data_IF_737532258684
#
_entry.id   IF_737532258684
#
_cell.length_a   1.000
_cell.length_b   1.000
_cell.length_c   1.000
_cell.angle_alpha   90.00
_cell.angle_beta   90.00
_cell.angle_gamma   90.00
#
_symmetry.space_group_name_H-M   'P 1'
#
loop_
_entity.id
_entity.type
_entity.pdbx_description
1 polymer ?
#
# COMPACT_ATOMS: atom_id res chain seq x y z
N UNK A 1 -77.62 -46.17 60.34
CA UNK A 1 -76.64 -46.73 59.84
C UNK A 1 -75.39 -46.29 60.61
N UNK A 2 -75.00 -47.49 61.72
CA UNK A 2 -74.40 -48.53 61.07
C UNK A 2 -72.79 -48.11 61.45
N UNK A 3 -71.95 -48.44 62.65
CA UNK A 3 -71.41 -49.24 63.06
C UNK A 3 -69.62 -49.02 63.01
N UNK A 4 -68.94 -49.46 64.04
CA UNK A 4 -67.50 -50.18 64.20
C UNK A 4 -66.47 -49.18 63.81
N UNK A 5 -66.36 -49.73 65.25
CA UNK A 5 -64.49 -49.28 65.59
C UNK A 5 -63.73 -50.08 64.78
N UNK A 6 -62.18 -49.40 65.08
CA UNK A 6 -60.93 -50.13 64.75
C UNK A 6 -59.93 -49.16 65.12
N UNK A 7 -59.16 -49.94 65.89
CA UNK A 7 -57.64 -50.06 66.24
C UNK A 7 -56.62 -50.47 65.50
N UNK A 8 -56.03 -49.67 64.97
CA UNK A 8 -54.40 -50.09 64.25
C UNK A 8 -53.55 -49.25 64.39
N UNK A 9 -52.53 -49.24 64.68
CA UNK A 9 -51.26 -49.97 65.06
C UNK A 9 -50.13 -49.21 64.42
N UNK A 10 -48.80 -48.90 65.06
CA UNK A 10 -47.40 -48.80 64.90
C UNK A 10 -47.02 -49.14 63.50
N UNK A 11 -46.17 -48.13 63.03
CA UNK A 11 -44.31 -48.50 62.48
C UNK A 11 -43.57 -47.25 63.28
N UNK A 12 -42.58 -47.65 63.70
CA UNK A 12 -41.29 -46.60 63.78
C UNK A 12 -40.64 -47.02 62.68
N UNK A 13 -39.79 -46.44 61.81
CA UNK A 13 -39.04 -46.50 60.96
C UNK A 13 -37.85 -46.16 61.47
N UNK A 14 -36.46 -46.44 62.51
CA UNK A 14 -35.54 -46.08 62.76
C UNK A 14 -34.66 -46.30 61.34
N UNK A 15 -33.87 -45.20 61.00
CA UNK A 15 -33.29 -44.83 59.76
C UNK A 15 -31.83 -45.18 60.36
N UNK A 16 -31.29 -46.18 60.55
CA UNK A 16 -29.40 -46.10 60.10
C UNK A 16 -28.65 -45.98 59.26
N UNK A 17 -28.30 -45.10 58.99
CA UNK A 17 -26.99 -44.62 58.53
C UNK A 17 -26.72 -45.04 56.91
N UNK A 18 -26.33 -43.93 56.15
CA UNK A 18 -25.46 -43.99 55.26
C UNK A 18 -24.04 -42.61 55.56
N UNK A 19 -23.05 -42.25 56.13
CA UNK A 19 -22.16 -41.86 55.77
C UNK A 19 -22.10 -41.45 54.23
N UNK A 20 -22.61 -40.42 54.03
CA UNK A 20 -21.82 -39.72 52.44
C UNK A 20 -20.47 -38.97 52.63
N UNK A 21 -20.08 -39.58 52.25
CA UNK A 21 -18.36 -38.98 51.92
C UNK A 21 -18.90 -38.18 50.81
N UNK A 22 -19.09 -37.07 51.24
CA UNK A 22 -18.90 -35.78 50.64
C UNK A 22 -17.64 -35.43 50.15
N UNK A 23 -17.19 -36.01 48.79
CA UNK A 23 -16.03 -35.67 48.17
C UNK A 23 -15.65 -34.02 48.01
N UNK A 24 -15.29 -34.12 48.99
CA UNK A 24 -14.54 -32.28 49.20
C UNK A 24 -14.47 -31.90 47.76
N UNK A 25 -15.44 -31.05 47.29
CA UNK A 25 -14.94 -30.42 45.94
C UNK A 25 -13.42 -29.81 46.14
N UNK A 26 -12.27 -29.96 45.28
CA UNK A 26 -11.03 -29.78 44.80
C UNK A 26 -11.16 -28.02 44.82
N UNK A 27 -10.99 -27.41 45.54
CA UNK A 27 -11.24 -25.86 45.38
C UNK A 27 -9.81 -25.19 45.57
N UNK A 28 -9.50 -24.62 44.27
CA UNK A 28 -8.43 -24.06 43.83
C UNK A 28 -8.37 -22.76 45.00
N UNK A 29 -6.61 -22.63 45.55
CA UNK A 29 -6.93 -21.38 46.62
C UNK A 29 -6.60 -20.22 45.75
N UNK A 30 -7.17 -19.27 46.08
CA UNK A 30 -7.34 -17.68 45.72
C UNK A 30 -6.17 -17.13 45.19
N UNK A 31 -4.87 -17.54 46.00
CA UNK A 31 -3.45 -17.09 45.54
C UNK A 31 -3.35 -17.85 44.01
N UNK A 32 -3.75 -19.16 44.28
CA UNK A 32 -3.31 -19.53 42.76
C UNK A 32 -4.40 -19.19 41.46
N UNK A 33 -5.91 -18.28 41.90
CA UNK A 33 -6.60 -17.84 41.43
C UNK A 33 -5.69 -16.17 40.66
N UNK A 34 -5.15 -15.50 41.40
CA UNK A 34 -4.94 -14.84 41.24
C UNK A 34 -3.91 -14.81 40.58
N UNK A 35 -2.54 -15.88 40.57
CA UNK A 35 -1.68 -16.20 39.79
C UNK A 35 -1.87 -16.13 38.36
N UNK A 36 -2.68 -17.09 38.29
CA UNK A 36 -3.02 -17.40 36.91
C UNK A 36 -3.68 -16.46 36.12
N UNK A 37 -4.93 -15.63 36.45
CA UNK A 37 -5.20 -14.29 36.07
C UNK A 37 -4.04 -13.05 35.98
N UNK A 38 -2.95 -12.53 36.77
CA UNK A 38 -1.71 -11.90 36.04
C UNK A 38 -1.12 -12.22 35.46
N UNK A 39 -0.70 -13.50 34.83
CA UNK A 39 -0.07 -14.17 34.15
C UNK A 39 -1.11 -14.30 32.73
N UNK A 40 -2.14 -14.23 33.05
CA UNK A 40 -3.25 -14.12 31.82
C UNK A 40 -3.52 -12.85 31.03
N UNK A 41 -3.43 -11.77 32.58
CA UNK A 41 -3.13 -10.53 31.81
C UNK A 41 -1.67 -9.85 31.08
N UNK A 42 -0.89 -10.48 31.53
CA UNK A 42 0.11 -10.12 30.56
C UNK A 42 0.29 -10.97 29.54
N UNK A 43 -0.30 -12.37 29.23
CA UNK A 43 0.20 -12.08 27.90
C UNK A 43 -1.20 -11.79 26.69
N UNK A 44 -2.12 -11.46 27.08
CA UNK A 44 -2.97 -10.49 26.60
C UNK A 44 -2.50 -9.11 25.78
N UNK A 45 -1.96 -8.65 27.02
CA UNK A 45 -0.99 -7.29 26.69
C UNK A 45 -0.02 -7.66 25.67
N UNK A 46 0.59 -9.07 25.85
CA UNK A 46 1.73 -9.09 24.40
C UNK A 46 1.22 -9.13 23.45
N UNK A 47 -0.33 -9.97 23.21
CA UNK A 47 -1.42 -9.58 21.95
C UNK A 47 -1.25 -8.84 21.51
N UNK A 48 -1.87 -8.18 22.49
CA UNK A 48 -2.13 -6.98 21.99
C UNK A 48 -1.32 -5.76 21.06
N UNK A 49 0.06 -5.93 21.94
CA UNK A 49 1.10 -4.85 21.84
C UNK A 49 1.58 -5.72 20.30
N UNK A 50 1.72 -6.99 20.04
CA UNK A 50 2.12 -7.81 18.59
C UNK A 50 1.19 -7.05 17.75
N UNK A 51 -0.35 -6.91 17.66
CA UNK A 51 -1.22 -6.12 16.91
C UNK A 51 -1.34 -4.93 16.74
N UNK A 52 -1.07 -3.97 17.68
CA UNK A 52 -0.61 -2.57 17.00
C UNK A 52 0.83 -2.31 16.41
N UNK A 53 1.45 -2.88 17.02
CA UNK A 53 3.30 -2.69 16.21
C UNK A 53 2.58 -3.28 14.57
N UNK A 54 1.95 -4.27 14.35
CA UNK A 54 1.34 -4.71 12.81
C UNK A 54 0.53 -3.80 12.02
N UNK A 55 -0.50 -3.22 12.93
CA UNK A 55 -1.01 -2.33 12.58
C UNK A 55 -0.44 -0.73 12.18
N UNK A 56 0.38 -0.15 13.09
CA UNK A 56 1.60 0.46 12.72
C UNK A 56 2.43 1.07 11.68
N UNK A 57 2.96 -0.59 11.60
CA UNK A 57 3.41 -0.66 10.63
C UNK A 57 2.93 -1.06 9.03
N UNK A 58 1.42 -1.30 8.96
CA UNK A 58 0.41 -0.73 7.93
C UNK A 58 0.24 0.25 7.70
N UNK A 59 0.10 1.11 9.21
CA UNK A 59 -0.29 2.53 8.57
C UNK A 59 1.03 3.08 8.05
N UNK A 60 1.99 3.06 8.38
CA UNK A 60 3.10 3.62 7.94
C UNK A 60 3.49 3.51 6.62
N UNK A 61 3.36 2.17 6.00
CA UNK A 61 3.26 1.70 4.93
C UNK A 61 2.82 2.73 4.09
N UNK A 62 1.16 2.83 4.46
CA UNK A 62 -0.01 3.16 3.48
C UNK A 62 0.42 5.05 3.45
N UNK A 63 0.67 5.28 4.80
CA UNK A 63 1.60 6.65 4.88
C UNK A 63 2.33 7.54 3.82
N UNK A 64 3.65 6.10 3.94
CA UNK A 64 4.61 6.58 2.65
C UNK A 64 4.73 6.58 1.45
N UNK A 65 3.29 6.12 1.21
CA UNK A 65 2.69 5.95 -0.49
C UNK A 65 2.07 6.91 -1.06
N UNK A 66 0.93 7.22 -0.08
CA UNK A 66 0.49 8.40 -0.18
C UNK A 66 1.10 9.68 -0.67
N UNK A 67 1.84 9.95 -0.99
CA UNK A 67 2.54 11.02 -1.33
C UNK A 67 2.41 10.79 -3.20
N UNK A 68 2.10 9.68 -3.78
CA UNK A 68 2.06 9.13 -4.97
C UNK A 68 0.70 9.17 -5.19
N UNK A 69 -0.53 9.53 -4.58
CA UNK A 69 -1.58 9.86 -4.80
C UNK A 69 -1.62 11.04 -5.26
N UNK A 70 -1.19 12.76 -4.25
CA UNK A 70 -1.27 13.88 -4.26
C UNK A 70 -0.25 13.95 -6.32
N UNK A 71 0.76 13.09 -6.25
CA UNK A 71 1.35 13.21 -7.47
C UNK A 71 0.49 13.15 -8.79
N UNK A 72 -0.59 12.05 -8.67
CA UNK A 72 -1.54 12.01 -9.69
C UNK A 72 -2.68 12.94 -9.89
N UNK A 73 -2.91 12.91 -8.30
CA UNK A 73 -3.94 14.41 -8.90
C UNK A 73 -3.29 15.77 -9.16
N UNK A 74 -2.16 15.76 -8.99
CA UNK A 74 -1.14 17.52 -9.72
C UNK A 74 -0.97 16.76 -11.25
N UNK A 75 -0.77 15.74 -11.73
CA UNK A 75 -0.26 15.13 -13.06
C UNK A 75 -1.74 15.38 -14.18
N UNK A 76 -3.55 14.99 -13.28
CA UNK A 76 -4.36 14.70 -13.87
C UNK A 76 -4.66 16.25 -14.04
N UNK A 77 -4.67 16.67 -12.73
CA UNK A 77 -4.76 18.51 -13.14
C UNK A 77 -4.21 19.41 -13.69
N UNK A 78 -2.57 19.05 -14.48
CA UNK A 78 -1.72 19.34 -15.27
C UNK A 78 -2.11 18.70 -16.85
N UNK A 79 -2.52 17.47 -16.97
CA UNK A 79 -2.97 16.93 -18.37
C UNK A 79 -4.16 17.42 -18.81
N UNK A 80 -5.32 17.66 -17.98
CA UNK A 80 -6.96 18.76 -18.06
C UNK A 80 -6.35 19.86 -18.48
N UNK A 81 -5.49 20.94 -18.17
CA UNK A 81 -4.99 21.94 -18.06
C UNK A 81 -4.66 22.26 -19.73
N UNK A 82 -3.76 21.27 -20.09
CA UNK A 82 -3.10 21.17 -21.65
C UNK A 82 -3.90 21.34 -22.60
N UNK A 83 -4.90 19.95 -21.90
CA UNK A 83 -6.42 19.65 -23.25
C UNK A 83 -7.29 21.01 -22.96
N UNK A 84 -7.70 21.62 -22.38
CA UNK A 84 -8.59 22.90 -21.92
C UNK A 84 -8.03 23.91 -22.72
N UNK A 85 -6.69 24.40 -23.08
CA UNK A 85 -5.53 24.81 -23.77
C UNK A 85 -5.71 24.63 -25.66
N UNK A 86 -5.71 23.05 -25.51
CA UNK A 86 -5.19 22.75 -27.12
C UNK A 86 -6.39 22.92 -27.63
N UNK A 87 -7.56 22.19 -26.53
CA UNK A 87 -9.12 21.96 -27.39
C UNK A 87 -9.91 23.07 -28.37
N UNK A 88 -9.42 24.42 -27.74
CA UNK A 88 -10.10 25.54 -28.64
C UNK A 88 -9.33 25.82 -29.87
N UNK A 89 -8.06 25.47 -30.23
CA UNK A 89 -7.56 25.53 -31.39
C UNK A 89 -8.04 24.41 -32.46
N UNK A 90 -8.72 23.52 -32.34
CA UNK A 90 -9.14 22.45 -32.68
C UNK A 90 -10.46 23.22 -33.61
N UNK A 91 -10.95 24.61 -33.50
CA UNK A 91 -12.23 24.95 -33.57
C UNK A 91 -11.98 26.13 -34.40
N UNK A 92 -10.66 26.72 -34.42
CA UNK A 92 -10.04 27.91 -35.61
C UNK A 92 -10.05 27.78 -37.11
N UNK A 93 -9.31 26.74 -37.51
CA UNK A 93 -9.25 26.74 -38.77
C UNK A 93 -9.17 25.64 -38.98
N UNK A 94 -8.78 24.79 -40.21
CA UNK A 94 -7.61 23.34 -40.47
C UNK A 94 -6.64 23.19 -40.25
N UNK A 95 -5.70 24.65 -40.62
CA UNK A 95 -4.52 24.96 -39.58
C UNK A 95 -4.36 24.33 -38.37
N UNK A 96 -4.81 24.89 -37.75
CA UNK A 96 -4.52 24.74 -36.46
C UNK A 96 -5.21 23.56 -35.75
N UNK A 97 -6.39 22.91 -36.47
CA UNK A 97 -6.72 21.61 -36.31
C UNK A 97 -5.56 21.12 -36.81
N UNK A 98 -4.83 21.09 -38.32
CA UNK A 98 -3.99 20.01 -38.25
C UNK A 98 -2.32 20.10 -37.15
N UNK A 99 -2.10 21.41 -36.48
CA UNK A 99 -0.94 21.57 -35.61
C UNK A 99 -1.52 20.73 -34.53
N UNK A 100 -2.63 20.69 -34.17
CA UNK A 100 -2.84 20.20 -32.41
C UNK A 100 -2.99 18.33 -32.99
N UNK A 101 -3.66 17.85 -34.11
CA UNK A 101 -3.53 16.62 -34.66
C UNK A 101 -2.59 16.33 -34.74
N UNK A 102 -1.46 16.34 -35.28
CA UNK A 102 -0.02 15.98 -35.65
C UNK A 102 0.66 15.88 -34.19
N UNK A 103 0.87 16.06 -32.97
CA UNK A 103 1.11 16.69 -32.00
C UNK A 103 0.58 15.83 -30.88
N UNK A 104 -0.73 15.76 -30.68
CA UNK A 104 -1.56 15.93 -29.34
C UNK A 104 -1.17 13.83 -29.02
N UNK A 105 -1.10 13.38 -29.97
CA UNK A 105 -1.19 12.02 -30.19
C UNK A 105 -0.28 11.46 -28.71
N UNK A 106 0.78 12.05 -28.19
CA UNK A 106 1.44 11.55 -27.46
C UNK A 106 0.98 11.81 -26.17
N UNK A 107 -0.22 13.21 -25.68
CA UNK A 107 -0.74 13.17 -24.87
C UNK A 107 -2.15 12.08 -23.92
N UNK A 108 -1.58 12.34 -22.86
CA UNK A 108 -2.27 10.90 -22.41
C UNK A 108 -3.65 11.75 -21.79
N UNK A 109 -4.83 10.97 -22.12
CA UNK A 109 -6.24 11.26 -21.20
C UNK A 109 -6.01 11.45 -19.63
N UNK A 110 -6.87 12.30 -18.80
CA UNK A 110 -6.29 12.47 -17.61
C UNK A 110 -6.67 10.76 -16.96
N UNK A 111 -7.71 10.36 -17.80
CA UNK A 111 -7.45 9.01 -17.08
C UNK A 111 -6.73 8.16 -17.28
N UNK A 112 -5.97 7.89 -18.83
CA UNK A 112 -4.62 7.14 -18.47
C UNK A 112 -3.74 7.94 -17.73
N UNK A 113 -3.22 8.89 -17.73
CA UNK A 113 -2.39 9.52 -16.75
C UNK A 113 -2.78 8.86 -15.28
N UNK A 114 -3.99 9.14 -14.75
CA UNK A 114 -4.38 8.45 -13.52
C UNK A 114 -4.19 6.91 -13.35
N UNK A 115 -4.37 6.27 -14.88
CA UNK A 115 -4.55 4.64 -14.51
C UNK A 115 -2.84 4.32 -14.10
N UNK A 116 -2.20 5.20 -14.78
CA UNK A 116 -0.99 4.43 -15.03
C UNK A 116 -0.51 4.83 -13.26
N UNK A 117 -0.22 6.13 -12.76
CA UNK A 117 -0.04 6.16 -11.31
C UNK A 117 -0.68 5.55 -10.67
N UNK A 118 -1.98 4.45 -10.61
CA UNK A 118 -2.70 3.94 -9.67
C UNK A 118 -2.18 2.33 -9.87
N UNK A 119 -1.59 2.39 -10.96
CA UNK A 119 -0.67 0.65 -11.23
C UNK A 119 0.75 0.71 -10.29
N UNK A 120 1.00 1.94 -10.35
CA UNK A 120 2.03 1.85 -9.23
C UNK A 120 2.08 1.78 -7.78
N UNK A 121 0.53 2.09 -7.46
CA UNK A 121 0.78 1.83 -5.93
C UNK A 121 0.02 0.41 -5.52
N UNK A 122 -0.73 -0.07 -6.54
CA UNK A 122 -1.18 -1.34 -7.02
C UNK A 122 -0.57 -2.49 -6.27
N UNK A 123 0.38 -2.73 -7.24
CA UNK A 123 1.73 -3.45 -6.98
C UNK A 123 2.34 -2.98 -6.15
N UNK A 124 2.33 -2.30 -5.21
CA UNK A 124 3.25 -2.11 -3.76
C UNK A 124 2.05 -2.97 -2.99
N UNK A 125 1.22 -2.05 -2.67
CA UNK A 125 -0.49 -3.08 -1.76
C UNK A 125 0.01 -4.43 -1.51
N UNK A 126 -0.50 -4.56 -3.01
CA UNK A 126 -0.37 -6.35 -3.73
C UNK A 126 0.46 -7.05 -2.66
N UNK A 127 1.54 -7.03 -2.76
CA UNK A 127 3.33 -7.27 -2.48
C UNK A 127 3.06 -7.08 -0.60
N UNK A 128 2.19 -6.08 -0.14
CA UNK A 128 2.46 -6.04 1.14
C UNK A 128 1.62 -7.07 2.33
N UNK A 129 0.63 -7.62 1.88
CA UNK A 129 -0.02 -8.69 2.43
C UNK A 129 0.75 -9.84 2.65
N UNK A 130 1.40 -10.01 2.23
CA UNK A 130 2.54 -11.16 1.92
C UNK A 130 4.10 -10.99 2.68
N UNK A 131 3.92 -9.53 2.54
CA UNK A 131 5.19 -8.89 3.55
C UNK A 131 4.81 -9.39 5.44
N UNK A 132 3.73 -8.52 5.71
CA UNK A 132 3.67 -9.17 6.71
C UNK A 132 3.12 -10.39 7.73
N UNK A 133 2.83 -11.21 6.42
CA UNK A 133 1.95 -12.52 6.47
C UNK A 133 2.58 -13.21 8.04
N UNK A 134 4.13 -13.65 8.19
CA UNK A 134 4.75 -14.24 8.60
C UNK A 134 4.82 -13.73 10.52
N UNK A 135 4.81 -12.19 10.48
CA UNK A 135 4.80 -11.45 12.00
C UNK A 135 3.66 -11.82 12.04
N UNK A 136 1.93 -11.88 11.48
CA UNK A 136 0.64 -12.18 11.70
C UNK A 136 0.71 -13.40 11.89
N UNK A 137 1.42 -14.71 11.42
CA UNK A 137 1.17 -15.81 12.45
C UNK A 137 1.56 -15.98 13.47
N UNK A 138 2.62 -15.38 13.62
CA UNK A 138 2.96 -14.95 15.04
C UNK A 138 2.39 -14.57 16.22
N UNK A 139 1.68 -13.50 15.84
CA UNK A 139 0.80 -12.88 16.79
C UNK A 139 -0.61 -13.68 17.09
N UNK A 140 -0.87 -14.72 15.82
CA UNK A 140 -1.92 -15.67 16.11
C UNK A 140 -1.19 -17.18 17.31
N UNK A 141 -0.36 -17.41 16.71
CA UNK A 141 0.78 -18.15 17.73
C UNK A 141 0.91 -17.85 18.90
N UNK A 142 1.31 -16.49 19.08
CA UNK A 142 1.52 -16.29 20.97
C UNK A 142 -0.68 -16.89 21.43
N UNK A 143 -1.30 -15.98 20.80
CA UNK A 143 -2.45 -15.88 21.32
C UNK A 143 -2.86 -17.45 21.42
N UNK A 144 -3.00 -18.61 20.51
CA UNK A 144 -2.89 -19.95 20.68
C UNK A 144 -2.88 -20.48 21.79
N UNK A 145 -1.46 -20.41 22.20
CA UNK A 145 -0.20 -20.93 22.80
C UNK A 145 -0.98 -20.52 24.34
N UNK A 146 -1.31 -18.98 24.57
CA UNK A 146 -1.76 -18.94 25.90
C UNK A 146 -3.10 -19.45 26.13
N UNK A 147 -4.05 -19.39 24.75
CA UNK A 147 -5.17 -19.95 24.85
C UNK A 147 -5.32 -21.18 25.37
N UNK A 148 -4.45 -21.67 25.01
CA UNK A 148 -4.16 -23.65 25.17
C UNK A 148 -3.77 -24.04 26.35
N UNK A 149 -3.18 -22.81 26.91
CA UNK A 149 -2.51 -23.22 28.55
C UNK A 149 -3.38 -22.78 29.48
N UNK A 150 -4.18 -21.55 29.69
CA UNK A 150 -5.16 -21.01 30.19
C UNK A 150 -6.27 -21.94 30.39
N UNK A 151 -6.79 -22.57 28.88
CA UNK A 151 -7.69 -23.52 28.68
C UNK A 151 -7.73 -24.76 29.17
N UNK A 152 -6.74 -25.67 28.22
CA UNK A 152 -6.66 -27.13 28.46
C UNK A 152 -5.62 -27.60 29.50
N UNK A 153 -4.59 -26.92 29.52
CA UNK A 153 -3.45 -27.48 30.28
C UNK A 153 -4.12 -26.90 31.80
N UNK A 154 -5.13 -25.93 32.05
CA UNK A 154 -5.30 -25.82 33.39
C UNK A 154 -6.05 -26.84 33.79
N UNK A 155 -7.18 -27.09 32.54
CA UNK A 155 -8.24 -27.96 33.17
C UNK A 155 -7.53 -29.74 33.16
N UNK A 156 -6.76 -30.03 32.76
CA UNK A 156 -5.94 -31.17 32.96
C UNK A 156 -5.34 -31.71 34.13
N UNK A 157 -4.76 -30.04 34.35
CA UNK A 157 -3.94 -30.18 35.54
C UNK A 157 -5.02 -30.13 36.98
N UNK A 158 -6.24 -29.60 36.74
CA UNK A 158 -7.59 -29.46 37.98
C UNK A 158 -7.75 -31.18 37.80
N UNK A 159 -8.21 -31.67 36.74
CA UNK A 159 -8.82 -33.28 36.11
C UNK A 159 -7.33 -33.83 37.34
N UNK A 160 -6.27 -34.05 36.52
CA UNK A 160 -5.19 -35.12 37.10
C UNK A 160 -5.13 -35.37 38.34
N UNK A 161 -5.10 -34.08 39.39
CA UNK A 161 -4.77 -33.44 40.83
C UNK A 161 -5.85 -32.93 41.61
N UNK A 162 -6.73 -33.81 41.11
CA UNK A 162 -8.17 -33.39 42.27
C UNK A 162 -7.66 -32.87 43.90
N UNK A 163 -7.03 -34.46 44.28
CA UNK A 163 -6.91 -34.52 45.71
C UNK A 163 -5.47 -33.89 46.34
N UNK A 164 -4.83 -33.15 45.69
CA UNK A 164 -3.53 -32.79 46.08
C UNK A 164 -3.23 -31.12 45.50
N UNK A 165 -3.17 -30.37 46.39
CA UNK A 165 -3.09 -28.56 46.21
C UNK A 165 -1.71 -28.65 45.61
N UNK A 166 -0.77 -29.00 46.25
CA UNK A 166 0.64 -29.37 45.89
C UNK A 166 0.87 -29.48 44.32
N UNK A 167 0.59 -30.93 43.90
CA UNK A 167 0.88 -31.04 43.22
C UNK A 167 0.05 -30.77 41.60
N UNK A 168 -1.23 -29.90 41.61
CA UNK A 168 -1.82 -29.10 41.23
C UNK A 168 -0.99 -27.74 40.79
N UNK A 169 -0.81 -27.06 41.85
CA UNK A 169 0.51 -25.91 41.96
C UNK A 169 1.45 -26.15 41.14
N UNK A 170 1.63 -27.31 41.26
CA UNK A 170 3.66 -27.60 40.45
C UNK A 170 2.87 -27.90 38.96
N UNK A 171 1.67 -28.53 38.61
CA UNK A 171 1.39 -28.96 37.58
C UNK A 171 1.28 -27.82 36.59
N UNK A 172 0.71 -26.44 37.06
CA UNK A 172 0.50 -25.19 36.93
C UNK A 172 1.55 -24.23 36.39
N UNK A 173 2.56 -24.50 37.78
CA UNK A 173 3.45 -23.54 37.29
C UNK A 173 4.67 -23.83 36.53
N UNK A 174 4.85 -25.41 36.10
CA UNK A 174 5.27 -26.12 34.78
C UNK A 174 4.88 -25.71 33.64
N UNK A 175 3.34 -25.95 33.41
CA UNK A 175 2.85 -25.34 32.10
C UNK A 175 3.04 -23.77 31.81
N UNK A 176 2.98 -23.13 32.54
CA UNK A 176 3.22 -21.51 32.66
C UNK A 176 4.56 -21.13 32.13
N UNK A 177 5.40 -21.83 33.25
CA UNK A 177 7.53 -21.64 32.55
C UNK A 177 7.21 -22.02 31.26
N UNK A 178 6.85 -23.54 30.86
CA UNK A 178 6.65 -23.46 29.20
C UNK A 178 6.23 -22.66 28.24
N UNK A 179 5.24 -22.09 28.81
CA UNK A 179 4.45 -21.03 28.02
C UNK A 179 5.32 -19.94 28.12
N UNK A 180 6.04 -19.23 28.63
CA UNK A 180 6.73 -18.40 28.92
C UNK A 180 8.10 -18.33 28.27
N UNK A 181 8.91 -19.26 27.88
CA UNK A 181 9.60 -19.97 27.13
C UNK A 181 9.23 -20.05 25.60
N UNK A 182 8.07 -20.15 25.43
CA UNK A 182 7.41 -20.55 24.23
C UNK A 182 7.07 -19.33 23.53
N UNK A 183 6.36 -18.89 24.43
CA UNK A 183 6.18 -16.91 23.77
C UNK A 183 7.55 -15.92 24.00
N UNK A 184 8.05 -16.20 25.09
CA UNK A 184 9.14 -15.30 24.70
C UNK A 184 10.63 -15.83 22.85
N UNK A 185 10.46 -16.78 22.97
CA UNK A 185 11.04 -17.32 21.81
C UNK A 185 10.33 -16.94 20.33
N UNK A 186 8.83 -17.01 20.39
CA UNK A 186 7.94 -16.05 19.52
C UNK A 186 7.92 -15.16 19.20
N UNK A 187 8.20 -14.08 20.42
CA UNK A 187 8.46 -12.76 20.20
C UNK A 187 9.28 -12.25 19.90
N UNK A 188 10.45 -13.29 19.87
CA UNK A 188 12.23 -12.98 19.30
C UNK A 188 11.97 -13.12 18.07
N UNK A 189 11.45 -14.06 17.59
CA UNK A 189 10.82 -14.32 16.35
C UNK A 189 9.85 -13.37 15.41
N UNK A 190 8.65 -12.62 16.02
CA UNK A 190 8.45 -11.75 15.92
C UNK A 190 9.26 -10.29 15.18
N UNK A 191 9.97 -9.98 16.32
CA UNK A 191 10.62 -8.65 15.73
C UNK A 191 11.19 -9.21 14.92
N UNK A 192 12.16 -10.23 14.64
CA UNK A 192 12.93 -10.83 13.10
C UNK A 192 11.85 -10.21 12.08
N UNK A 193 10.90 -11.09 12.05
CA UNK A 193 10.09 -11.21 10.92
C UNK A 193 9.59 -9.57 10.81
N UNK A 194 9.22 -9.08 11.81
CA UNK A 194 8.88 -7.45 11.55
C UNK A 194 9.74 -7.21 10.69
N UNK A 195 11.51 -7.05 11.06
CA UNK A 195 11.92 -6.31 10.77
C UNK A 195 12.32 -6.38 9.50
N UNK A 196 12.41 -8.00 8.97
CA UNK A 196 12.82 -8.33 7.80
C UNK A 196 11.53 -7.73 6.78
N UNK A 197 10.20 -7.47 6.91
CA UNK A 197 9.58 -7.01 6.40
C UNK A 197 9.53 -5.65 6.23
N UNK A 198 10.18 -4.99 7.30
CA UNK A 198 10.29 -3.38 7.04
C UNK A 198 11.05 -3.00 6.15
N UNK A 199 12.37 -4.01 6.08
CA UNK A 199 12.89 -3.57 4.30
C UNK A 199 12.66 -4.18 3.26
N UNK A 200 11.79 -5.17 3.37
CA UNK A 200 10.99 -5.96 2.17
C UNK A 200 9.82 -4.53 1.71
N UNK A 201 9.80 -3.72 2.76
CA UNK A 201 8.39 -3.09 2.39
C UNK A 201 9.06 -1.17 1.76
N UNK A 202 10.01 -1.40 2.26
CA UNK A 202 11.16 0.52 2.34
C UNK A 202 11.57 -0.05 0.69
N UNK A 203 11.94 -1.46 0.15
CA UNK A 203 12.52 -1.64 -1.27
C UNK A 203 10.91 -1.08 -2.41
N UNK A 204 9.58 -1.99 -1.82
CA UNK A 204 8.46 -2.15 -2.27
C UNK A 204 8.02 -0.24 -2.74
N UNK A 205 7.96 0.35 -1.51
CA UNK A 205 7.76 1.56 -1.37
C UNK A 205 8.64 2.32 -2.25
N UNK A 206 10.06 2.39 -2.44
CA UNK A 206 10.99 2.83 -3.66
C UNK A 206 10.60 2.21 -4.70
N UNK A 207 10.20 1.11 -5.10
CA UNK A 207 9.67 0.56 -6.40
C UNK A 207 8.73 1.39 -6.95
N UNK A 208 7.27 1.97 -6.15
CA UNK A 208 6.64 2.35 -6.30
C UNK A 208 6.82 4.01 -6.61
N UNK A 209 7.82 4.60 -5.57
CA UNK A 209 8.40 5.81 -6.12
C UNK A 209 9.01 6.16 -7.41
N UNK A 210 9.61 5.38 -7.83
CA UNK A 210 10.87 4.98 -9.13
C UNK A 210 9.68 4.59 -10.30
N UNK A 211 8.77 3.96 -9.94
CA UNK A 211 7.54 4.16 -11.47
C UNK A 211 6.55 5.32 -11.01
N UNK A 212 6.42 5.77 -10.30
CA UNK A 212 5.56 7.30 -10.41
C UNK A 212 6.12 8.32 -11.08
N UNK A 213 7.42 8.35 -10.55
CA UNK A 213 8.61 9.29 -10.90
C UNK A 213 8.51 9.18 -12.76
N UNK A 214 9.13 7.84 -13.22
CA UNK A 214 8.87 7.71 -14.54
C UNK A 214 7.79 8.30 -15.47
N UNK A 215 6.63 7.71 -14.10
CA UNK A 215 5.34 8.23 -15.35
C UNK A 215 4.83 9.38 -15.40
N UNK A 216 5.42 10.75 -14.24
CA UNK A 216 5.12 11.87 -14.25
C UNK A 216 6.06 12.39 -14.89
N UNK A 217 7.54 11.75 -14.89
CA UNK A 217 8.47 12.94 -16.18
C UNK A 217 8.32 12.21 -17.27
N UNK A 218 7.79 10.76 -18.36
CA UNK A 218 7.27 10.65 -19.18
C UNK A 218 6.15 11.82 -19.39
N UNK A 219 5.28 11.72 -18.78
CA UNK A 219 4.01 12.51 -19.15
C UNK A 219 4.05 14.14 -19.39
N UNK A 220 5.15 14.53 -17.99
CA UNK A 220 5.43 15.66 -18.37
C UNK A 220 6.20 16.09 -19.60
N UNK A 221 7.26 15.63 -19.84
CA UNK A 221 8.18 15.36 -21.26
C UNK A 221 7.30 15.68 -22.32
N UNK A 222 6.31 15.17 -22.50
CA UNK A 222 5.90 14.31 -23.55
C UNK A 222 4.78 15.31 -23.93
N UNK A 223 3.97 15.94 -22.91
CA UNK A 223 3.10 17.68 -22.50
C UNK A 223 4.21 18.51 -22.97
N UNK A 224 5.00 19.02 -22.39
CA UNK A 224 5.96 19.62 -22.76
C UNK A 224 6.26 19.98 -24.16
N UNK A 225 7.10 19.04 -24.64
CA UNK A 225 7.18 18.82 -26.27
C UNK A 225 6.06 18.96 -27.00
N UNK A 226 4.82 18.80 -26.92
CA UNK A 226 3.50 18.45 -28.06
C UNK A 226 3.07 19.84 -27.66
N UNK A 227 2.68 20.37 -26.42
CA UNK A 227 2.67 21.59 -26.71
C UNK A 227 3.90 22.94 -27.55
N UNK A 228 5.10 22.70 -26.85
CA UNK A 228 5.89 23.59 -27.73
C UNK A 228 5.57 23.36 -29.18
N UNK A 229 5.74 21.84 -29.45
CA UNK A 229 5.34 21.71 -31.18
C UNK A 229 4.07 22.18 -31.81
N UNK A 230 3.19 22.16 -31.34
CA UNK A 230 1.58 23.11 -31.79
C UNK A 230 1.99 24.41 -31.44
N UNK A 231 2.49 24.95 -30.94
CA UNK A 231 2.21 26.66 -30.85
C UNK A 231 3.76 26.89 -31.62
N UNK A 232 4.65 26.63 -32.16
CA UNK A 232 5.52 26.40 -33.06
C UNK A 232 4.90 26.42 -34.65
N UNK A 233 4.39 25.26 -34.40
CA UNK A 233 3.50 24.79 -35.62
C UNK A 233 2.19 26.36 -36.15
N UNK A 234 1.23 26.34 -35.16
CA UNK A 234 0.35 27.77 -35.33
C UNK A 234 1.15 29.09 -35.25
N UNK A 235 2.30 29.32 -34.83
CA UNK A 235 3.37 30.64 -35.14
C UNK A 235 4.13 30.48 -35.97
N UNK A 236 3.96 29.22 -36.73
CA UNK A 236 4.64 29.03 -38.35
C UNK A 236 3.98 29.01 -39.53
N UNK A 237 2.59 29.82 -39.53
CA UNK A 237 1.63 30.46 -40.04
C UNK A 237 1.95 31.81 -39.93
N UNK A 238 1.94 32.32 -38.88
CA UNK A 238 2.42 33.82 -38.88
C UNK A 238 3.41 34.22 -40.18
N UNK A 239 5.20 33.19 -39.91
CA UNK A 239 6.41 32.94 -40.51
C UNK A 239 6.35 32.95 -42.04
N UNK A 240 5.62 31.70 -42.15
CA UNK A 240 5.45 31.12 -43.65
C UNK A 240 3.76 31.46 -43.51
N UNK A 241 3.84 33.17 -44.46
CA UNK A 241 2.44 33.46 -44.38
C UNK A 241 1.79 32.42 -45.42
N UNK A 242 0.22 32.65 -45.96
CA UNK A 242 -0.61 31.83 -46.75
C UNK A 242 -0.34 30.88 -48.13
N UNK A 243 1.09 31.32 -48.44
CA UNK A 243 1.85 30.84 -49.32
C UNK A 243 2.37 29.70 -49.21
N UNK A 244 2.21 28.50 -48.91
CA UNK A 244 2.73 27.24 -49.01
C UNK A 244 4.11 27.37 -48.94
N UNK A 245 4.68 26.71 -47.26
CA UNK A 245 6.17 25.95 -47.77
C UNK A 245 5.88 25.14 -48.49
N UNK A 246 5.35 24.40 -49.61
CA UNK A 246 5.36 24.00 -50.48
C UNK A 246 5.44 24.17 -51.84
N UNK A 247 5.36 25.46 -52.05
CA UNK A 247 5.57 26.59 -52.51
C UNK A 247 7.00 27.02 -52.68
N UNK A 248 7.66 25.92 -53.36
CA UNK A 248 9.40 26.40 -54.02
C UNK A 248 9.69 27.83 -54.10
N UNK A 249 10.29 28.59 -53.03
CA UNK A 249 10.72 30.02 -53.56
C UNK A 249 11.31 29.61 -54.59
N UNK A 250 11.16 30.75 -55.95
CA UNK A 250 11.82 30.44 -57.26
C UNK A 250 13.54 30.77 -56.41
N UNK A 251 13.99 32.02 -55.60
CA UNK A 251 14.90 32.28 -55.17
C UNK A 251 15.55 31.11 -53.89
N UNK A 252 16.71 30.45 -54.10
CA UNK A 252 16.92 29.71 -53.13
C UNK A 252 18.12 29.68 -52.84
N UNK A 253 18.74 29.84 -51.62
CA UNK A 253 20.57 29.57 -51.51
C UNK A 253 20.86 27.97 -51.37
N UNK A 254 21.32 27.74 -51.26
CA UNK A 254 21.91 26.09 -50.85
C UNK A 254 23.28 26.50 -49.35
N UNK A 255 23.50 26.29 -48.78
CA UNK A 255 24.62 26.26 -47.65
C UNK A 255 24.67 24.59 -47.78
N UNK A 256 26.06 24.23 -47.76
CA UNK A 256 26.86 23.10 -47.77
C UNK A 256 27.45 23.78 -46.41
N UNK A 257 27.19 22.38 -45.40
CA UNK A 257 27.43 22.25 -43.97
C UNK A 257 28.62 21.66 -43.88
N UNK A 258 29.34 20.54 -44.91
CA UNK A 258 30.48 20.26 -45.13
C UNK A 258 31.56 21.58 -45.69
N UNK A 259 31.19 22.47 -46.46
CA UNK A 259 32.73 23.64 -46.24
C UNK A 259 32.22 24.52 -45.39
N UNK A 260 32.98 23.79 -44.32
CA UNK A 260 33.78 24.03 -42.89
C UNK A 260 34.68 25.56 -43.18
N UNK A 261 33.88 26.67 -43.66
CA UNK A 261 34.97 27.98 -43.14
C UNK A 261 34.67 28.12 -41.41
N UNK A 262 34.84 27.39 -40.71
CA UNK A 262 35.07 27.66 -39.51
C UNK A 262 36.16 28.05 -39.08
N UNK A 263 36.83 29.35 -39.99
CA UNK A 263 37.58 30.18 -39.71
C UNK A 263 36.67 31.49 -38.85
N UNK A 264 35.34 31.14 -39.63
CA UNK A 264 34.67 32.98 -39.47
C UNK A 264 33.59 32.70 -38.23
N UNK A 265 33.55 32.75 -37.07
CA UNK A 265 32.68 33.10 -36.01
C UNK A 265 30.99 33.37 -36.32
N UNK A 266 30.91 34.22 -37.96
CA UNK A 266 29.77 34.78 -38.52
C UNK A 266 29.67 33.86 -39.73
N UNK A 267 28.24 33.09 -40.29
CA UNK A 267 27.83 33.37 -41.11
C UNK A 267 27.58 34.37 -41.78
N UNK A 268 27.83 34.89 -43.11
CA UNK A 268 27.68 36.13 -44.16
C UNK A 268 25.80 35.82 -44.04
N UNK A 269 25.19 37.04 -43.77
CA UNK A 269 23.79 37.22 -44.02
C UNK A 269 23.69 36.82 -45.54
N UNK A 270 22.79 36.07 -45.50
CA UNK A 270 22.35 35.66 -46.85
C UNK A 270 21.40 36.50 -47.77
N UNK A 271 20.05 37.37 -46.82
CA UNK A 271 19.50 38.04 -47.08
C UNK A 271 19.90 39.69 -47.50
N UNK A 272 21.56 39.75 -47.17
CA UNK A 272 22.44 41.58 -47.36
C UNK A 272 22.75 41.65 -48.49
N UNK A 273 22.06 42.63 -49.46
CA UNK A 273 22.33 42.72 -50.59
C UNK A 273 21.21 42.21 -52.13
N UNK A 274 20.50 41.59 -51.43
CA UNK A 274 19.37 41.01 -52.00
C UNK A 274 18.74 41.84 -52.63
N UNK A 275 18.44 41.56 -54.17
CA UNK A 275 17.40 42.70 -55.12
C UNK A 275 16.05 43.10 -54.17
N UNK A 276 15.35 44.15 -53.66
CA UNK A 276 14.37 44.72 -53.25
C UNK A 276 13.48 44.04 -53.90
N UNK A 277 13.17 43.36 -54.93
CA UNK A 277 12.10 43.00 -56.02
C UNK A 277 11.92 41.37 -55.63
N UNK A 278 12.73 40.30 -54.88
CA UNK A 278 12.78 39.06 -54.96
C UNK A 278 11.65 39.03 -53.66
N UNK A 279 10.96 38.44 -54.00
CA UNK A 279 9.77 38.39 -53.14
C UNK A 279 9.54 37.02 -52.06
N UNK A 280 10.44 36.37 -52.31
CA UNK A 280 10.74 35.33 -51.21
C UNK A 280 12.48 35.21 -51.27
N UNK A 281 12.93 34.30 -50.38
CA UNK A 281 13.98 33.74 -50.15
C UNK A 281 14.41 32.36 -50.03
N UNK A 282 14.70 31.01 -49.94
CA UNK A 282 14.72 29.94 -49.41
C UNK A 282 16.16 29.54 -49.11
N UNK A 283 16.26 29.34 -47.73
CA UNK A 283 17.65 28.40 -47.46
C UNK A 283 17.74 27.13 -47.15
N UNK A 284 18.34 26.60 -47.72
CA UNK A 284 18.64 24.81 -47.57
C UNK A 284 19.76 24.78 -47.43
N UNK A 285 19.52 23.92 -46.22
CA UNK A 285 20.93 23.12 -45.92
C UNK A 285 21.46 21.58 -46.60
N UNK A 286 22.12 21.75 -47.01
CA UNK A 286 22.62 20.22 -47.65
C UNK A 286 23.52 19.33 -47.03
#
# INVERSE_FOLDING_TARGET
>A
MQKVELVIGVIIIVAVGVSTHRDRDFDVTESMVEYLQLYQTNYEAKVKKCEDMLADFRQGFAKELSGIDLQKDLLKSRVQDAWSQLKPFEFIDSWHRQCVRNYSSVIPSTYQAGASMTECLMTANTYFNGIESSAKHICSSIKSQATHTFGNHKRSCQIGHRKSQADYNNCIKKSISSLDMDISRLWSSFHKHLDEADFSAKTRIRMAWVCAFNTLYTTSNNLGSSMRLINDCIAGQRSCGIMSCTSRCANQMRLDIRERDFKSLTIKNPFHGGNKHMGCMELRFK
#
